data_IF_456232408929
#
_entry.id   IF_456232408929
#
_cell.length_a   1.000
_cell.length_b   1.000
_cell.length_c   1.000
_cell.angle_alpha   90.00
_cell.angle_beta   90.00
_cell.angle_gamma   90.00
#
_symmetry.space_group_name_H-M   'P 1'
#
loop_
_entity.id
_entity.type
_entity.pdbx_description
1 polymer ?
#
# COMPACT_ATOMS: atom_id res chain seq x y z
N UNK A 1 -16.45 -23.88 -42.58
CA UNK A 1 -16.06 -24.55 -41.23
C UNK A 1 -14.25 -24.68 -41.34
N UNK A 2 -13.31 -24.76 -42.16
CA UNK A 2 -11.90 -24.79 -42.19
C UNK A 2 -11.41 -23.75 -41.03
N UNK A 3 -12.01 -21.91 -41.49
CA UNK A 3 -11.51 -20.95 -40.58
C UNK A 3 -12.19 -21.12 -39.01
N UNK A 4 -13.30 -21.43 -38.64
CA UNK A 4 -14.11 -22.08 -37.59
C UNK A 4 -12.70 -23.00 -36.61
N UNK A 5 -12.44 -23.67 -37.27
CA UNK A 5 -11.61 -24.62 -36.58
C UNK A 5 -10.35 -24.11 -35.96
N UNK A 6 -9.30 -23.68 -37.27
CA UNK A 6 -8.14 -23.26 -37.22
C UNK A 6 -8.37 -21.43 -36.08
N UNK A 7 -9.51 -21.35 -35.75
CA UNK A 7 -9.70 -19.77 -34.50
C UNK A 7 -9.96 -20.53 -33.27
N UNK A 8 -10.85 -21.65 -32.90
CA UNK A 8 -10.53 -22.50 -31.55
C UNK A 8 -9.56 -23.33 -31.45
N UNK A 9 -8.80 -23.96 -32.53
CA UNK A 9 -7.63 -24.00 -32.41
C UNK A 9 -6.45 -22.73 -31.48
N UNK A 10 -6.66 -22.23 -32.31
CA UNK A 10 -5.41 -21.08 -31.74
C UNK A 10 -6.18 -20.25 -30.26
N UNK A 11 -7.47 -20.43 -30.13
CA UNK A 11 -7.73 -20.15 -28.58
C UNK A 11 -7.70 -20.94 -27.72
N UNK A 12 -7.93 -22.16 -27.81
CA UNK A 12 -7.34 -23.40 -27.14
C UNK A 12 -5.68 -23.17 -26.59
N UNK A 13 -4.87 -23.10 -27.80
CA UNK A 13 -3.63 -22.81 -27.61
C UNK A 13 -3.41 -21.83 -26.51
N UNK A 14 -3.80 -20.59 -27.23
CA UNK A 14 -3.76 -19.58 -26.04
C UNK A 14 -3.71 -19.52 -24.76
N UNK A 15 -5.27 -20.29 -24.40
CA UNK A 15 -5.38 -20.37 -23.14
C UNK A 15 -4.32 -21.64 -22.66
N UNK A 16 -4.00 -22.38 -23.23
CA UNK A 16 -2.90 -23.31 -22.77
C UNK A 16 -1.92 -22.66 -22.46
N UNK A 17 -1.33 -21.57 -23.30
CA UNK A 17 -0.62 -20.98 -22.67
C UNK A 17 -0.66 -20.03 -21.57
N UNK A 18 -1.23 -19.00 -21.52
CA UNK A 18 -1.49 -18.41 -20.39
C UNK A 18 -1.54 -19.38 -19.38
N UNK A 19 -2.54 -20.73 -19.20
CA UNK A 19 -2.46 -21.57 -17.91
C UNK A 19 -0.73 -21.57 -17.52
N UNK A 20 -0.33 -22.02 -18.32
CA UNK A 20 0.94 -22.38 -18.44
C UNK A 20 2.28 -21.23 -17.65
N UNK A 21 1.84 -20.30 -18.28
CA UNK A 21 2.47 -19.24 -18.03
C UNK A 21 2.15 -17.99 -16.91
N UNK A 22 1.03 -18.08 -16.62
CA UNK A 22 0.08 -17.40 -14.95
C UNK A 22 0.57 -18.16 -14.08
N UNK A 23 1.15 -19.54 -13.39
CA UNK A 23 1.25 -19.92 -12.19
C UNK A 23 2.97 -19.97 -12.69
N UNK A 24 3.49 -19.97 -13.61
CA UNK A 24 5.10 -20.26 -13.53
C UNK A 24 6.10 -19.39 -12.38
N UNK A 25 5.27 -18.02 -12.37
CA UNK A 25 6.28 -17.11 -11.11
C UNK A 25 5.42 -17.60 -10.14
N UNK A 26 5.04 -17.79 -9.34
CA UNK A 26 4.40 -18.77 -8.19
C UNK A 26 5.19 -19.76 -8.08
N UNK A 27 5.30 -20.13 -8.99
CA UNK A 27 6.52 -21.91 -8.76
C UNK A 27 7.70 -21.83 -8.87
N UNK A 28 8.22 -20.57 -9.08
CA UNK A 28 9.56 -20.20 -9.34
C UNK A 28 9.51 -19.24 -7.53
N UNK A 29 9.46 -18.61 -7.19
CA UNK A 29 9.00 -17.97 -6.46
C UNK A 29 9.08 -19.13 -5.03
N UNK A 30 8.00 -20.12 -5.01
CA UNK A 30 7.98 -20.95 -3.89
C UNK A 30 9.14 -22.25 -4.28
N UNK A 31 9.69 -22.25 -5.12
CA UNK A 31 10.54 -23.27 -5.11
C UNK A 31 12.23 -23.00 -4.83
N UNK A 32 12.23 -21.11 -4.61
CA UNK A 32 13.67 -20.42 -4.21
C UNK A 32 13.23 -20.40 -2.80
N UNK A 33 12.28 -20.37 -2.24
CA UNK A 33 12.34 -19.91 -0.65
C UNK A 33 11.22 -21.32 -0.06
N UNK A 34 10.89 -21.78 -0.61
CA UNK A 34 10.23 -23.06 0.23
C UNK A 34 11.10 -23.81 1.30
N UNK A 35 12.60 -23.89 1.30
CA UNK A 35 13.51 -24.63 2.30
C UNK A 35 13.49 -23.80 3.02
N UNK A 36 13.95 -22.47 2.88
CA UNK A 36 14.48 -21.13 4.28
C UNK A 36 12.58 -21.27 4.72
N UNK A 37 11.63 -21.16 4.40
CA UNK A 37 10.61 -20.78 4.81
C UNK A 37 10.00 -22.41 5.66
N UNK A 38 10.44 -23.40 5.43
CA UNK A 38 10.47 -24.42 6.18
C UNK A 38 10.67 -24.68 7.33
N UNK A 39 12.30 -24.46 7.44
CA UNK A 39 13.18 -24.32 8.38
C UNK A 39 12.96 -22.86 9.47
N UNK A 40 12.23 -22.16 9.43
CA UNK A 40 12.17 -20.91 9.50
C UNK A 40 13.14 -19.95 9.84
N UNK A 41 13.53 -19.86 8.42
CA UNK A 41 15.16 -19.19 8.00
C UNK A 41 15.09 -17.75 6.89
N UNK A 42 13.92 -17.57 6.69
CA UNK A 42 13.08 -16.73 6.19
C UNK A 42 14.41 -14.99 6.30
N UNK A 43 14.48 -14.72 5.87
CA UNK A 43 15.51 -13.28 5.81
C UNK A 43 14.60 -12.17 5.71
N UNK A 44 14.80 -10.80 5.99
CA UNK A 44 13.95 -9.62 5.86
C UNK A 44 14.42 -9.53 4.39
N UNK A 45 15.39 -9.70 3.47
CA UNK A 45 15.72 -9.35 2.24
C UNK A 45 14.83 -10.52 1.50
N UNK A 46 14.30 -12.10 1.67
CA UNK A 46 14.22 -13.04 1.12
C UNK A 46 12.18 -12.01 1.08
N UNK A 47 11.98 -12.10 2.21
CA UNK A 47 10.60 -11.26 2.94
C UNK A 47 10.11 -10.16 1.73
N UNK A 48 11.31 -9.28 1.92
CA UNK A 48 11.06 -7.69 0.64
C UNK A 48 11.09 -8.26 -1.01
N UNK A 49 12.14 -9.41 -1.36
CA UNK A 49 11.95 -9.67 -2.64
C UNK A 49 10.03 -10.49 -2.67
N UNK A 50 9.98 -11.44 -2.31
CA UNK A 50 8.92 -12.18 -1.83
C UNK A 50 7.39 -11.05 -2.36
N UNK A 51 7.65 -9.99 -1.07
CA UNK A 51 6.53 -8.67 -0.86
C UNK A 51 6.95 -8.02 -2.09
N UNK A 52 7.60 -7.22 -3.29
CA UNK A 52 7.80 -6.83 -4.31
C UNK A 52 7.42 -7.30 -4.96
N UNK A 53 7.54 -8.86 -4.95
CA UNK A 53 7.31 -9.46 -6.49
C UNK A 53 5.70 -9.34 -6.64
N UNK A 54 5.03 -9.73 -5.02
CA UNK A 54 3.75 -9.59 -5.17
C UNK A 54 3.08 -8.60 -5.63
N UNK A 55 3.05 -7.79 -5.03
CA UNK A 55 3.28 -6.27 -5.42
C UNK A 55 3.23 -5.42 -6.66
N UNK A 56 4.41 -5.96 -7.09
CA UNK A 56 5.14 -5.13 -8.62
C UNK A 56 4.49 -6.03 -9.64
N UNK A 57 4.03 -7.53 -9.47
CA UNK A 57 4.41 -8.53 -10.95
C UNK A 57 2.94 -9.09 -10.67
N UNK A 58 2.89 -9.62 -9.54
CA UNK A 58 1.57 -10.54 -9.62
C UNK A 58 -0.03 -10.35 -9.31
N UNK A 59 0.05 -9.36 -8.21
CA UNK A 59 -0.87 -9.10 -7.86
C UNK A 59 -1.28 -7.24 -7.55
N UNK A 60 -0.87 -6.37 -8.60
CA UNK A 60 -0.33 -4.96 -7.94
C UNK A 60 -1.56 -4.50 -7.64
N UNK A 61 -2.62 -4.71 -8.30
CA UNK A 61 -3.49 -3.56 -8.08
C UNK A 61 -4.17 -4.04 -6.60
N UNK A 62 -4.75 -4.92 -6.54
CA UNK A 62 -5.31 -5.93 -5.19
C UNK A 62 -3.78 -5.52 -3.61
N UNK A 63 -3.00 -5.58 -4.16
CA UNK A 63 -1.87 -5.24 -3.08
C UNK A 63 -1.56 -3.90 -2.83
N UNK A 64 -1.59 -2.93 -3.66
CA UNK A 64 -1.90 -1.55 -3.59
C UNK A 64 -3.09 -1.13 -3.05
N UNK A 65 -4.57 -1.64 -3.55
CA UNK A 65 -5.82 -1.53 -2.40
C UNK A 65 -5.95 -1.91 -1.32
N UNK A 66 -5.33 -2.94 -0.79
CA UNK A 66 -5.11 -3.65 0.36
C UNK A 66 -3.94 -2.23 1.30
N UNK A 67 -3.30 -1.82 0.71
CA UNK A 67 -2.10 -0.99 1.51
C UNK A 67 -2.97 0.30 1.43
N UNK A 68 -4.10 1.11 0.40
CA UNK A 68 -4.36 2.21 0.98
C UNK A 68 -5.84 1.56 1.42
N UNK A 69 -6.25 0.73 1.58
CA UNK A 69 -7.63 0.09 2.25
C UNK A 69 -7.18 0.62 3.78
N UNK A 70 -5.77 -0.01 4.41
CA UNK A 70 -5.16 -0.26 5.35
C UNK A 70 -5.15 1.47 5.69
N UNK A 71 -4.13 2.18 5.14
CA UNK A 71 -4.34 3.94 5.47
C UNK A 71 -5.63 4.12 6.14
N UNK A 72 -6.69 3.88 4.74
CA UNK A 72 -8.13 4.26 4.97
C UNK A 72 -9.32 4.22 6.24
N UNK A 73 -8.49 2.91 6.33
CA UNK A 73 -9.54 2.04 8.23
C UNK A 73 -8.59 2.37 9.04
N UNK A 74 -7.43 3.13 8.93
CA UNK A 74 -7.42 3.67 10.35
C UNK A 74 -8.27 4.97 10.81
N UNK A 75 -8.67 5.83 9.81
CA UNK A 75 -9.76 7.06 9.81
C UNK A 75 -10.80 6.69 10.69
N UNK A 76 -11.42 5.23 10.80
CA UNK A 76 -12.43 4.49 11.58
C UNK A 76 -11.77 4.48 13.54
N UNK A 77 -10.61 4.57 13.85
CA UNK A 77 -10.32 4.87 14.67
C UNK A 77 -10.20 6.33 15.65
N UNK A 78 -11.19 6.67 16.52
CA UNK A 78 -10.77 7.94 17.29
C UNK A 78 -9.76 8.28 17.76
N UNK A 79 -8.98 7.65 18.18
CA UNK A 79 -7.32 8.23 18.78
C UNK A 79 -6.64 8.90 17.22
N UNK A 80 -6.40 7.90 16.23
CA UNK A 80 -5.79 8.24 15.02
C UNK A 80 -6.71 9.21 14.39
N UNK A 81 -7.89 9.09 14.10
CA UNK A 81 -8.48 10.06 13.05
C UNK A 81 -8.40 11.32 13.65
N UNK A 82 -8.35 11.46 15.17
CA UNK A 82 -7.87 12.97 15.72
C UNK A 82 -6.94 13.76 15.24
N UNK A 83 -5.75 12.74 15.35
CA UNK A 83 -3.79 13.12 14.80
C UNK A 83 -4.20 13.48 13.09
N UNK A 84 -5.25 12.88 12.49
CA UNK A 84 -4.55 13.35 11.30
C UNK A 84 -5.99 14.53 10.68
N UNK A 85 -6.61 14.43 11.81
CA UNK A 85 -7.89 16.00 11.46
C UNK A 85 -7.58 17.20 11.80
N UNK A 86 -6.08 17.29 12.28
CA UNK A 86 -5.81 18.39 12.85
C UNK A 86 -5.90 19.79 11.48
N UNK A 87 -6.15 21.23 12.30
CA UNK A 87 -7.34 21.73 11.01
C UNK A 87 -6.34 21.91 9.71
N UNK A 88 -4.95 22.48 9.81
CA UNK A 88 -3.80 23.01 9.27
C UNK A 88 -3.70 21.91 7.92
N UNK A 89 -3.67 20.25 8.30
CA UNK A 89 -3.29 19.55 6.96
C UNK A 89 -4.39 19.39 6.04
N UNK A 90 -5.48 19.58 6.36
CA UNK A 90 -6.69 19.02 5.24
C UNK A 90 -7.73 20.68 5.32
N UNK A 91 -6.70 22.30 5.54
CA UNK A 91 -7.32 23.37 5.03
C UNK A 91 -7.24 23.63 3.87
N UNK A 92 -7.29 22.71 3.06
CA UNK A 92 -7.73 22.85 1.46
C UNK A 92 -7.24 21.79 0.36
N UNK A 93 -7.90 21.73 -0.57
CA UNK A 93 -7.72 21.02 -1.66
C UNK A 93 -6.24 20.53 -1.92
N UNK A 94 -4.98 21.18 -2.29
CA UNK A 94 -3.77 21.42 -2.33
C UNK A 94 -2.87 20.55 -1.47
N UNK A 95 -3.18 21.28 0.04
CA UNK A 95 -2.59 20.71 1.05
C UNK A 95 -3.04 19.39 1.39
N UNK A 96 -4.11 18.81 1.23
CA UNK A 96 -4.86 17.34 1.60
C UNK A 96 -3.86 16.56 0.24
N UNK A 97 -3.74 16.82 -0.72
CA UNK A 97 -3.41 16.30 -1.93
C UNK A 97 -1.51 16.12 -1.57
N UNK A 98 -1.24 17.26 -1.24
CA UNK A 98 0.22 17.23 -1.01
C UNK A 98 0.83 16.19 0.00
N UNK A 99 -0.06 16.30 1.29
CA UNK A 99 0.06 14.66 2.11
C UNK A 99 -0.40 13.82 2.07
N UNK A 100 -1.19 13.53 1.60
CA UNK A 100 -1.47 12.17 0.68
C UNK A 100 -0.13 11.96 -0.39
N UNK A 101 0.22 12.74 -1.15
CA UNK A 101 1.36 12.22 -1.67
C UNK A 101 2.96 11.98 -1.27
N UNK A 102 3.34 12.75 -0.04
CA UNK A 102 4.02 12.82 0.94
C UNK A 102 4.06 11.32 1.36
N UNK A 103 2.94 11.31 2.27
CA UNK A 103 2.83 9.86 2.58
C UNK A 103 3.21 8.30 1.40
N UNK A 104 2.79 8.46 0.47
CA UNK A 104 2.66 7.76 -0.93
C UNK A 104 4.06 8.07 -0.76
N UNK A 105 5.19 8.88 -1.30
CA UNK A 105 6.20 8.97 -1.76
C UNK A 105 7.20 8.43 -0.18
N UNK A 106 6.99 8.72 0.97
CA UNK A 106 8.35 7.87 1.80
C UNK A 106 7.35 6.52 2.32
N UNK A 107 6.49 5.75 2.03
CA UNK A 107 6.05 4.45 2.10
C UNK A 107 6.60 3.83 0.96
N UNK A 108 6.90 4.60 -0.07
CA UNK A 108 7.08 3.80 -1.17
C UNK A 108 8.76 3.65 -1.20
N UNK A 109 9.41 5.01 -0.74
CA UNK A 109 10.81 4.72 -0.21
C UNK A 109 10.96 3.42 0.45
N UNK A 110 10.72 3.61 1.62
CA UNK A 110 10.61 2.37 2.75
C UNK A 110 10.15 0.72 2.12
N UNK A 111 9.29 1.04 0.80
CA UNK A 111 9.41 -0.81 1.01
C UNK A 111 9.86 -0.90 -0.68
N UNK A 112 9.95 0.19 -1.73
CA UNK A 112 10.75 -0.19 -2.85
C UNK A 112 11.87 -0.62 -2.90
N UNK A 113 12.59 -0.07 -1.92
CA UNK A 113 14.33 -0.84 -1.59
C UNK A 113 14.65 -1.95 -0.27
N UNK A 114 15.52 -2.44 -0.92
CA UNK A 114 15.69 -3.69 0.33
C UNK A 114 15.71 -3.03 1.87
N UNK A 115 15.11 -3.79 2.59
CA UNK A 115 15.57 -3.66 3.87
C UNK A 115 16.49 -3.03 4.46
N UNK A 116 17.78 -3.32 3.77
CA UNK A 116 19.54 -3.34 4.05
C UNK A 116 19.81 -1.79 3.61
N UNK A 117 19.51 -0.95 2.49
CA UNK A 117 19.56 -0.10 1.55
C UNK A 117 19.18 1.29 2.53
N UNK A 118 20.60 2.25 1.77
CA UNK A 118 20.29 3.31 2.65
C UNK A 118 19.47 3.84 2.22
N UNK A 119 19.02 4.04 1.45
CA UNK A 119 17.16 4.35 0.94
C UNK A 119 16.06 4.26 1.71
N UNK A 120 16.17 2.89 1.81
CA UNK A 120 14.97 2.43 3.29
C UNK A 120 15.03 2.95 4.57
N UNK A 121 16.68 2.58 4.57
CA UNK A 121 16.62 3.20 6.25
C UNK A 121 16.47 5.09 6.25
N UNK A 122 16.72 6.00 5.62
CA UNK A 122 16.53 7.10 5.44
C UNK A 122 15.08 7.38 5.42
N UNK A 123 14.69 6.42 4.61
CA UNK A 123 12.96 6.65 4.48
C UNK A 123 12.15 6.23 5.99
N UNK A 124 12.76 4.95 6.14
CA UNK A 124 12.46 4.88 8.14
C UNK A 124 12.56 5.91 9.11
N UNK A 125 14.04 6.56 9.01
CA UNK A 125 14.26 7.89 9.55
C UNK A 125 13.82 8.84 9.66
N UNK A 126 12.84 9.55 8.63
CA UNK A 126 12.59 10.24 8.22
C UNK A 126 11.11 10.09 8.95
N UNK A 127 10.59 9.37 8.52
CA UNK A 127 9.23 8.63 9.29
C UNK A 127 9.37 8.89 10.90
N UNK A 128 10.12 8.12 11.55
CA UNK A 128 10.56 8.19 13.01
C UNK A 128 10.60 9.03 13.45
N UNK A 129 11.18 10.14 12.63
CA UNK A 129 11.06 11.84 12.76
C UNK A 129 9.60 12.75 12.91
N UNK A 130 9.04 12.35 11.73
CA UNK A 130 7.68 13.01 11.56
C UNK A 130 6.64 12.44 12.54
N UNK A 131 7.36 11.00 13.71
CA UNK A 131 6.27 10.60 14.25
C UNK A 131 6.03 10.78 16.26
N UNK A 132 7.76 11.47 16.06
CA UNK A 132 8.53 11.51 17.46
C UNK A 132 7.28 12.43 18.19
N UNK A 133 7.38 13.38 17.86
CA UNK A 133 6.46 14.97 18.66
C UNK A 133 5.38 14.45 18.68
N UNK A 134 4.82 13.97 18.11
CA UNK A 134 3.35 13.03 18.58
C UNK A 134 3.03 11.78 19.09
N UNK A 135 4.44 10.85 19.37
CA UNK A 135 4.79 9.88 20.37
C UNK A 135 4.96 10.59 21.62
N UNK A 136 5.87 11.48 21.71
CA UNK A 136 6.49 12.21 22.98
C UNK A 136 5.03 12.74 23.59
N UNK A 137 4.16 13.35 22.87
CA UNK A 137 3.68 14.34 23.88
C UNK A 137 1.93 13.23 24.16
N UNK A 138 2.28 11.75 23.36
CA UNK A 138 1.00 11.03 23.83
C UNK A 138 0.29 11.32 22.67
N UNK A 139 -0.12 11.91 21.59
CA UNK A 139 -1.25 12.15 20.72
C UNK A 139 -1.54 10.76 19.55
N UNK A 140 -0.11 10.65 19.29
CA UNK A 140 -0.33 8.47 18.84
C UNK A 140 0.61 8.30 19.83
N UNK A 141 -0.50 7.16 20.22
CA UNK A 141 -0.45 6.28 21.33
C UNK A 141 -0.11 4.60 20.86
N UNK A 142 0.72 3.63 21.65
CA UNK A 142 1.19 2.59 21.37
C UNK A 142 0.48 1.87 20.36
N UNK A 143 -0.77 1.27 21.20
CA UNK A 143 -1.80 0.60 20.12
C UNK A 143 -2.19 1.10 18.63
N UNK A 144 -2.29 2.70 18.98
CA UNK A 144 -2.64 3.24 17.23
C UNK A 144 -1.46 2.39 16.10
N UNK A 145 -0.20 2.66 16.71
CA UNK A 145 1.23 2.22 15.81
C UNK A 145 1.34 0.81 15.47
N UNK A 146 1.17 -0.24 17.28
CA UNK A 146 0.73 -1.41 16.48
C UNK A 146 -0.44 -1.85 15.68
N UNK A 147 -1.86 -1.28 15.77
CA UNK A 147 -2.62 -1.49 14.80
C UNK A 147 -2.55 -0.74 13.66
N UNK A 148 -1.59 0.69 13.39
CA UNK A 148 -1.71 0.61 11.59
C UNK A 148 -0.41 -0.20 11.21
N UNK A 149 0.38 -0.58 11.77
CA UNK A 149 1.43 -2.24 11.01
C UNK A 149 0.65 -3.20 11.13
N UNK A 150 -0.24 -3.88 12.12
CA UNK A 150 -1.07 -4.51 11.64
C UNK A 150 -2.22 -4.83 10.63
N UNK A 151 -2.63 -3.63 9.93
CA UNK A 151 -3.06 -3.52 9.06
C UNK A 151 -2.34 -3.65 7.79
N UNK A 152 -0.96 -2.60 7.72
CA UNK A 152 -0.38 -2.99 6.35
C UNK A 152 0.59 -4.12 6.37
N UNK A 153 0.14 -5.10 7.33
CA UNK A 153 0.56 -6.15 7.43
C UNK A 153 -0.19 -7.33 6.33
N UNK A 154 -1.83 -7.09 7.28
CA UNK A 154 -3.06 -8.13 6.55
C UNK A 154 -3.65 -7.41 5.81
N UNK A 155 -3.62 -6.72 5.39
CA UNK A 155 -4.81 -5.98 4.52
C UNK A 155 -4.36 -6.21 2.92
N UNK A 156 -3.25 -6.27 2.63
CA UNK A 156 -2.67 -6.62 1.14
C UNK A 156 -3.05 -8.20 0.78
N UNK A 157 -3.15 -8.99 1.79
CA UNK A 157 -3.58 -10.66 1.55
C UNK A 157 -4.74 -10.82 1.85
N UNK A 158 -5.69 -10.09 2.94
CA UNK A 158 -7.21 -9.92 2.77
C UNK A 158 -7.73 -9.51 1.01
N UNK A 159 -6.99 -8.43 0.68
CA UNK A 159 -7.70 -8.18 -0.57
C UNK A 159 -7.43 -9.26 -1.93
N UNK A 160 -5.43 -9.82 -1.61
CA UNK A 160 -5.47 -10.35 -2.71
C UNK A 160 -6.49 -11.74 -2.35
N UNK A 161 -6.68 -12.41 -1.92
CA UNK A 161 -6.89 -13.77 -1.39
C UNK A 161 -8.84 -13.48 -1.67
N UNK A 162 -9.56 -12.44 -1.54
CA UNK A 162 -10.47 -12.22 -1.83
C UNK A 162 -11.08 -11.69 -3.28
N UNK A 163 -10.03 -11.01 -3.85
CA UNK A 163 -10.67 -10.42 -4.85
C UNK A 163 -9.39 -10.48 -6.58
N UNK A 164 -8.37 -11.27 -6.10
CA UNK A 164 -7.60 -11.76 -7.05
C UNK A 164 -7.75 -12.93 -8.07
N UNK A 165 -7.10 -13.69 -8.64
CA UNK A 165 -6.91 -14.74 -10.04
C UNK A 165 -6.82 -15.65 -8.36
N UNK A 166 -5.65 -15.50 -7.53
CA UNK A 166 -5.56 -16.47 -6.91
C UNK A 166 -5.37 -16.07 -5.46
N UNK A 167 -4.93 -16.83 -4.45
CA UNK A 167 -4.59 -16.85 -3.34
C UNK A 167 -3.45 -16.65 -3.07
N UNK A 168 -2.77 -15.56 -1.45
CA UNK A 168 -1.48 -15.56 -0.97
C UNK A 168 -1.37 -17.14 -0.59
N UNK A 169 -0.68 -18.16 -0.06
CA UNK A 169 -0.11 -18.90 0.14
C UNK A 169 0.65 -18.82 1.76
N UNK A 170 0.80 -19.46 2.35
CA UNK A 170 1.22 -19.42 4.12
C UNK A 170 2.89 -19.11 3.66
N UNK A 171 3.32 -19.20 2.90
CA UNK A 171 4.95 -18.93 2.88
C UNK A 171 4.93 -17.05 2.55
N UNK A 172 3.86 -17.01 1.34
CA UNK A 172 3.66 -15.32 0.83
C UNK A 172 3.28 -14.53 2.34
N UNK A 173 2.26 -15.04 3.28
CA UNK A 173 1.74 -15.04 4.35
C UNK A 173 2.82 -14.61 5.61
N UNK A 174 3.76 -15.25 5.73
CA UNK A 174 5.19 -15.58 6.28
C UNK A 174 6.17 -14.51 5.76
N UNK A 175 6.72 -14.65 4.93
CA UNK A 175 7.19 -13.29 4.10
C UNK A 175 6.66 -11.83 4.39
N UNK A 176 5.05 -11.49 4.21
CA UNK A 176 4.83 -10.62 4.54
C UNK A 176 5.06 -10.12 6.12
N UNK A 177 4.46 -11.05 7.01
CA UNK A 177 4.92 -11.30 8.39
C UNK A 177 6.39 -10.55 9.15
N UNK A 178 7.25 -11.38 8.21
CA UNK A 178 8.90 -11.40 8.10
C UNK A 178 9.44 -9.59 8.04
N UNK A 179 8.92 -9.52 7.12
CA UNK A 179 9.11 -7.91 6.25
C UNK A 179 8.05 -6.69 7.39
N UNK A 180 7.57 -6.88 7.39
CA UNK A 180 6.81 -5.86 8.28
C UNK A 180 7.04 -5.91 9.87
N UNK A 181 7.46 -7.21 10.48
CA UNK A 181 7.73 -7.30 11.88
C UNK A 181 9.05 -6.91 12.26
N UNK A 182 10.09 -6.57 11.12
CA UNK A 182 11.46 -5.85 11.02
C UNK A 182 11.14 -4.72 10.91
N UNK A 183 9.82 -4.15 9.82
CA UNK A 183 9.72 -2.82 9.76
C UNK A 183 9.25 -2.21 11.16
N UNK A 184 8.46 -3.12 12.00
CA UNK A 184 7.71 -2.67 13.23
C UNK A 184 8.73 -2.36 14.42
N UNK A 185 10.03 -3.58 14.75
CA UNK A 185 11.67 -3.06 15.14
C UNK A 185 11.90 -1.93 14.98
N UNK A 186 12.50 -1.54 13.53
CA UNK A 186 13.18 -0.26 12.77
C UNK A 186 12.19 0.69 13.09
N UNK A 187 11.01 0.52 13.19
CA UNK A 187 9.79 1.90 14.49
C UNK A 187 9.78 1.74 15.50
N UNK A 188 10.57 0.77 16.30
CA UNK A 188 10.59 0.49 18.18
C UNK A 188 8.82 0.70 18.27
N UNK A 189 8.32 -0.47 17.31
CA UNK A 189 6.44 -0.45 17.85
C UNK A 189 7.12 -1.88 18.70
N UNK A 190 6.30 -1.43 20.24
CA UNK A 190 6.00 -2.35 20.97
C UNK A 190 4.77 -3.85 20.58
N UNK A 191 5.49 -4.92 20.55
CA UNK A 191 4.84 -6.42 20.62
C UNK A 191 3.90 -6.97 21.67
N UNK A 192 4.15 -5.95 22.98
CA UNK A 192 3.67 -6.64 24.41
C UNK A 192 2.02 -6.90 24.66
N UNK A 193 1.32 -6.67 23.57
CA UNK A 193 0.00 -6.94 23.41
C UNK A 193 -0.24 -8.19 22.73
N UNK A 194 0.90 -8.63 21.72
CA UNK A 194 0.67 -10.25 21.06
C UNK A 194 0.70 -11.26 22.30
N UNK A 195 0.70 -12.07 22.19
CA UNK A 195 0.47 -13.54 22.86
C UNK A 195 2.09 -13.31 22.66
N UNK A 196 2.97 -13.81 22.06
CA UNK A 196 4.06 -13.96 21.63
C UNK A 196 5.22 -12.81 21.82
N UNK A 197 4.72 -11.36 21.94
CA UNK A 197 5.51 -10.53 22.04
C UNK A 197 6.61 -10.04 22.94
N UNK A 198 6.37 -11.08 23.98
CA UNK A 198 7.35 -10.50 25.02
C UNK A 198 8.46 -12.19 25.08
N UNK A 199 8.10 -12.83 24.58
CA UNK A 199 8.57 -14.45 24.33
C UNK A 199 9.52 -14.24 22.94
N UNK A 200 8.98 -13.78 21.73
CA UNK A 200 9.33 -13.72 20.61
C UNK A 200 8.70 -14.51 20.02
N UNK A 201 8.48 -13.90 18.20
CA UNK A 201 7.72 -15.10 17.65
C UNK A 201 8.75 -16.15 16.87
N UNK A 202 7.93 -16.98 16.26
CA UNK A 202 8.73 -18.34 15.85
C UNK A 202 9.27 -18.13 14.68
N UNK A 203 8.50 -16.95 13.87
CA UNK A 203 8.62 -16.49 12.16
C UNK A 203 7.60 -15.81 12.04
N UNK A 204 7.59 -15.32 10.46
CA UNK A 204 6.53 -14.27 10.07
C UNK A 204 5.31 -14.84 10.12
N UNK A 205 5.06 -16.05 9.94
CA UNK A 205 3.82 -16.52 10.48
C UNK A 205 2.95 -16.49 11.38
N UNK A 206 3.81 -16.81 12.24
CA UNK A 206 2.97 -16.86 13.66
C UNK A 206 2.60 -14.89 13.75
N UNK A 207 3.96 -14.01 13.57
CA UNK A 207 3.83 -12.62 14.11
C UNK A 207 2.64 -12.43 13.05
N UNK A 208 2.18 -12.75 11.40
CA UNK A 208 1.13 -12.63 10.56
C UNK A 208 -0.66 -13.11 11.35
N UNK A 209 -0.09 -14.01 11.84
CA UNK A 209 -1.66 -14.68 12.90
C UNK A 209 -1.67 -13.96 13.82
N UNK A 210 -1.01 -13.31 14.68
CA UNK A 210 -1.18 -13.14 16.22
C UNK A 210 -1.67 -11.39 15.59
N UNK A 211 -0.73 -11.23 15.13
CA UNK A 211 -1.25 -9.51 14.62
C UNK A 211 -2.56 -8.95 13.91
N UNK A 212 -3.55 -10.11 13.10
CA UNK A 212 -4.25 -10.58 12.44
C UNK A 212 -5.81 -10.43 13.65
N UNK A 213 -5.26 -11.51 14.70
CA UNK A 213 -6.15 -11.75 15.53
C UNK A 213 -6.47 -10.68 16.85
N UNK A 214 -5.15 -10.05 16.80
CA UNK A 214 -4.94 -8.77 18.02
C UNK A 214 -5.66 -7.34 16.56
N UNK A 215 -5.30 -7.32 15.60
CA UNK A 215 -6.34 -5.86 15.09
C UNK A 215 -7.61 -6.37 14.83
N UNK A 216 -7.97 -7.26 14.71
CA UNK A 216 -9.69 -7.59 14.44
C UNK A 216 -10.35 -7.12 16.02
N UNK A 217 -9.26 -7.76 17.39
CA UNK A 217 -10.24 -7.49 18.29
C UNK A 217 -9.75 -6.09 19.23
N UNK A 218 -8.78 -5.36 18.91
CA UNK A 218 -8.56 -4.11 19.27
C UNK A 218 -9.56 -3.35 18.38
N UNK A 219 -10.19 -3.23 17.13
CA UNK A 219 -11.06 -2.58 15.71
C UNK A 219 -12.76 -2.99 16.91
N UNK A 220 -12.80 -3.98 17.41
CA UNK A 220 -14.22 -3.99 18.56
C UNK A 220 -14.11 -3.74 19.74
N UNK A 221 -13.26 -2.79 19.82
CA UNK A 221 -13.41 -2.41 21.29
C UNK A 221 -12.90 -0.88 20.59
N UNK A 222 -12.03 -0.21 19.73
CA UNK A 222 -12.00 1.00 19.42
C UNK A 222 -12.59 1.13 18.34
N UNK A 223 -12.78 1.07 17.44
CA UNK A 223 -13.44 1.33 16.43
C UNK A 223 -15.02 1.76 16.33
N UNK A 224 -15.60 2.61 16.75
CA UNK A 224 -16.53 3.78 17.27
C UNK A 224 -16.75 5.07 15.94
N UNK A 225 -18.19 4.93 16.06
CA UNK A 225 -18.81 5.81 15.55
C UNK A 225 -18.03 8.02 16.63
N UNK A 226 -17.77 8.70 15.96
CA UNK A 226 -17.53 9.88 15.92
C UNK A 226 -17.84 10.82 14.85
N UNK A 227 -19.27 11.38 16.10
CA UNK A 227 -19.45 12.52 15.23
C UNK A 227 -19.21 13.88 14.67
N UNK A 228 -18.61 14.39 13.99
CA UNK A 228 -17.61 15.78 12.99
C UNK A 228 -16.77 15.11 12.52
N UNK A 229 -15.97 13.62 12.48
CA UNK A 229 -15.02 13.23 11.58
C UNK A 229 -15.99 12.54 10.24
N UNK A 230 -17.49 12.91 10.05
CA UNK A 230 -17.48 12.43 8.96
C UNK A 230 -17.69 13.03 7.62
N UNK A 231 -16.84 14.47 7.70
CA UNK A 231 -16.18 15.49 6.34
C UNK A 231 -15.35 14.98 6.40
N UNK A 232 -14.15 14.27 6.99
CA UNK A 232 -12.78 14.23 6.56
C UNK A 232 -12.89 12.85 5.82
N UNK A 233 -13.87 11.53 6.10
CA UNK A 233 -13.54 10.58 5.37
C UNK A 233 -14.30 10.66 4.47
N UNK A 234 -15.65 11.59 3.83
CA UNK A 234 -16.15 11.82 2.90
C UNK A 234 -14.72 12.80 1.64
N UNK A 235 -14.45 13.38 2.75
CA UNK A 235 -13.13 13.85 1.60
C UNK A 235 -12.40 12.86 1.25
N UNK A 236 -11.38 11.63 2.02
CA UNK A 236 -11.66 11.09 1.47
C UNK A 236 -11.75 10.00 0.73
N UNK A 237 -12.45 9.72 0.74
CA UNK A 237 -13.29 9.11 -0.60
C UNK A 237 -13.73 9.72 -2.19
N UNK A 238 -13.58 10.98 -1.65
CA UNK A 238 -14.34 12.21 -2.88
C UNK A 238 -13.09 12.61 -3.28
N UNK A 239 -11.81 12.92 -3.03
CA UNK A 239 -10.38 13.31 -3.47
C UNK A 239 -9.43 12.10 -3.38
N UNK A 240 -9.63 11.16 -3.07
CA UNK A 240 -9.02 9.94 -3.55
C UNK A 240 -9.39 8.89 -4.23
N UNK A 241 -10.05 8.35 -3.53
CA UNK A 241 -10.86 7.43 -4.22
C UNK A 241 -11.58 7.44 -5.70
N UNK A 242 -12.52 8.72 -5.83
CA UNK A 242 -13.25 8.85 -6.58
C UNK A 242 -12.82 10.07 -7.50
N UNK A 243 -11.57 10.18 -7.49
CA UNK A 243 -10.72 10.99 -8.24
C UNK A 243 -10.38 10.50 -9.79
N UNK A 244 -10.31 9.21 -10.14
CA UNK A 244 -10.15 8.54 -11.56
C UNK A 244 -11.45 8.73 -11.98
N UNK A 245 -12.70 8.91 -11.37
CA UNK A 245 -13.93 8.38 -11.95
C UNK A 245 -14.99 9.29 -12.88
N UNK A 246 -15.04 9.35 -13.87
CA UNK A 246 -15.75 10.40 -14.36
C UNK A 246 -17.05 10.52 -13.25
N UNK A 247 -17.52 11.98 -13.54
CA UNK A 247 -18.42 12.62 -12.39
C UNK A 247 -19.59 11.91 -12.28
N UNK A 248 -20.53 11.77 -13.61
CA UNK A 248 -21.54 11.04 -13.86
C UNK A 248 -21.29 9.45 -12.88
N UNK A 249 -20.45 9.01 -12.93
CA UNK A 249 -20.26 7.75 -11.90
C UNK A 249 -19.92 7.91 -10.60
N UNK A 250 -19.52 9.24 -10.29
CA UNK A 250 -19.30 9.46 -8.68
C UNK A 250 -20.32 8.50 -7.46
N UNK A 251 -21.71 8.77 -8.07
CA UNK A 251 -22.88 8.24 -7.18
C UNK A 251 -22.49 6.76 -6.99
N UNK A 252 -22.25 6.04 -8.13
CA UNK A 252 -22.34 4.54 -8.27
C UNK A 252 -20.87 4.31 -7.60
N UNK A 253 -19.66 4.74 -7.79
CA UNK A 253 -18.09 4.42 -7.33
C UNK A 253 -18.08 4.63 -5.99
N UNK A 254 -18.92 5.63 -5.33
CA UNK A 254 -18.92 5.80 -4.24
C UNK A 254 -19.40 4.75 -3.38
N UNK A 255 -21.08 4.65 -3.96
CA UNK A 255 -21.79 3.14 -3.23
C UNK A 255 -21.05 2.14 -3.46
N UNK A 256 -20.29 2.30 -4.72
CA UNK A 256 -19.28 0.18 -4.61
C UNK A 256 -18.31 0.14 -3.64
N UNK A 257 -17.45 1.46 -3.45
CA UNK A 257 -16.48 1.41 -2.72
C UNK A 257 -16.92 1.15 -1.01
N UNK A 258 -18.10 1.79 -0.29
CA UNK A 258 -18.98 1.33 0.47
C UNK A 258 -19.61 -0.05 0.88
N UNK A 259 -19.67 -0.65 -1.00
CA UNK A 259 -20.21 -1.88 -0.58
C UNK A 259 -18.41 -3.24 -0.21
N UNK A 260 -17.21 -2.35 -0.55
CA UNK A 260 -15.94 -2.72 0.31
C UNK A 260 -15.60 -2.67 1.43
N UNK A 261 -16.26 -1.96 1.82
CA UNK A 261 -15.93 -1.71 3.40
C UNK A 261 -16.90 -2.78 3.99
N UNK A 262 -15.86 -3.42 5.13
CA UNK A 262 -16.59 -4.51 6.08
C UNK A 262 -17.98 -3.67 6.78
N UNK A 263 -18.71 -4.42 7.33
CA UNK A 263 -19.96 -3.55 8.14
C UNK A 263 -19.32 -3.05 9.48
N UNK A 264 -18.23 -3.20 10.28
CA UNK A 264 -17.73 -2.64 10.93
C UNK A 264 -17.55 -0.94 10.99
N UNK A 265 -16.31 -1.07 10.05
CA UNK A 265 -15.88 0.40 9.06
C UNK A 265 -17.17 0.76 8.68
N UNK A 266 -17.94 0.43 7.84
CA UNK A 266 -18.76 1.33 7.32
C UNK A 266 -19.61 1.91 8.41
N UNK A 267 -20.27 1.10 9.25
CA UNK A 267 -20.80 1.73 10.39
C UNK A 267 -20.25 2.12 11.09
N UNK A 268 -18.89 2.66 11.58
CA UNK A 268 -18.43 3.88 12.04
C UNK A 268 -17.75 4.60 11.76
N UNK A 269 -17.83 4.80 9.71
CA UNK A 269 -18.34 5.96 8.87
C UNK A 269 -19.24 6.80 9.56
N UNK A 270 -20.77 6.07 9.89
CA UNK A 270 -21.95 6.88 9.91
C UNK A 270 -22.82 6.65 8.34
N UNK A 271 -21.55 5.68 7.68
CA UNK A 271 -22.42 5.39 6.43
C UNK A 271 -23.30 4.14 6.11
N UNK A 272 -24.89 4.39 5.72
CA UNK A 272 -26.12 3.72 5.29
C UNK A 272 -25.43 2.61 4.35
N UNK A 273 -26.00 1.40 4.54
CA UNK A 273 -25.89 0.27 3.91
C UNK A 273 -26.21 1.06 2.26
N UNK A 274 -25.40 0.65 1.29
CA UNK A 274 -25.81 0.69 -0.48
C UNK A 274 -26.81 -0.51 -0.78
N UNK A 275 -27.63 0.14 -1.54
CA UNK A 275 -28.66 -0.40 -2.32
C UNK A 275 -28.01 -2.32 -2.49
N UNK A 276 -29.10 -2.95 -2.58
CA UNK A 276 -28.70 -4.13 -2.64
C UNK A 276 -28.35 -4.90 -3.93
N UNK A 277 -28.64 -4.51 -5.10
CA UNK A 277 -27.78 -4.21 -6.48
C UNK A 277 -26.63 -3.82 -6.86
N UNK A 278 -26.25 -2.82 -5.44
CA UNK A 278 -25.08 -2.55 -5.73
C UNK A 278 -24.04 -3.14 -5.15
N UNK A 279 -24.27 -4.53 -4.17
CA UNK A 279 -23.50 -5.29 -3.64
C UNK A 279 -23.17 -6.39 -4.70
N UNK A 280 -24.25 -6.35 -5.38
CA UNK A 280 -24.62 -8.09 -6.35
C UNK A 280 -23.60 -7.45 -7.68
N UNK A 281 -23.43 -6.08 -8.34
CA UNK A 281 -22.89 -5.72 -9.02
C UNK A 281 -21.57 -5.51 -8.86
N UNK A 282 -21.02 -5.08 -7.62
CA UNK A 282 -19.44 -5.08 -6.90
C UNK A 282 -19.13 -6.08 -7.31
N UNK A 283 -19.66 -7.09 -6.22
CA UNK A 283 -18.77 -8.66 -6.09
C UNK A 283 -19.25 -9.20 -7.66
N UNK A 284 -20.06 -8.89 -8.85
CA UNK A 284 -19.77 -9.57 -10.10
C UNK A 284 -19.03 -9.19 -10.74
N UNK A 285 -18.62 -7.58 -10.42
CA UNK A 285 -17.72 -6.96 -12.03
C UNK A 285 -16.18 -7.28 -11.00
N UNK A 286 -16.01 -7.56 -9.71
CA UNK A 286 -14.89 -7.90 -8.89
C UNK A 286 -14.32 -9.83 -9.55
N UNK A 287 -15.33 -10.73 -9.00
CA UNK A 287 -15.40 -11.82 -9.70
C UNK A 287 -14.91 -12.52 -11.54
N UNK A 288 -15.53 -11.46 -11.98
CA UNK A 288 -16.05 -11.04 -13.32
C UNK A 288 -14.51 -10.94 -13.57
N UNK A 289 -13.33 -9.72 -13.52
CA UNK A 289 -12.47 -9.72 -13.51
C UNK A 289 -11.29 -10.66 -13.03
N UNK A 290 -11.44 -11.52 -11.65
CA UNK A 290 -10.71 -12.49 -11.03
C UNK A 290 -10.65 -13.43 -12.49
N UNK A 291 -11.87 -13.81 -12.64
CA UNK A 291 -11.78 -15.05 -13.76
C UNK A 291 -11.62 -14.96 -15.24
N UNK A 292 -11.28 -13.44 -15.78
CA UNK A 292 -10.50 -12.76 -16.90
C UNK A 292 -8.75 -12.72 -16.48
N UNK A 293 -8.56 -12.58 -15.05
CA UNK A 293 -7.21 -12.42 -14.83
C UNK A 293 -6.31 -13.91 -15.14
N UNK A 294 -7.24 -14.75 -14.59
CA UNK A 294 -7.08 -16.42 -14.33
C UNK A 294 -7.01 -17.07 -15.48
N UNK A 295 -7.89 -16.60 -16.74
CA UNK A 295 -7.97 -17.68 -17.58
C UNK A 295 -8.09 -17.11 -18.99
N UNK A 296 -7.64 -15.63 -19.10
CA UNK A 296 -8.07 -15.10 -20.32
C UNK A 296 -6.62 -13.90 -20.70
N UNK A 297 -5.87 -13.51 -19.72
CA UNK A 297 -4.81 -12.83 -19.48
C UNK A 297 -3.67 -13.28 -19.28
N UNK A 298 -2.53 -12.74 -19.85
CA UNK A 298 -1.05 -12.86 -19.83
C UNK A 298 -0.66 -12.78 -18.61
N UNK A 299 0.39 -13.27 -17.88
CA UNK A 299 1.30 -12.87 -16.58
C UNK A 299 1.89 -11.51 -17.00
N UNK A 300 2.04 -10.69 -16.44
CA UNK A 300 2.42 -9.24 -16.54
C UNK A 300 4.00 -9.91 -16.40
N UNK A 301 5.03 -9.23 -17.58
CA UNK A 301 6.36 -9.86 -17.81
C UNK A 301 7.27 -8.55 -16.91
N UNK A 302 8.15 -8.71 -16.69
CA UNK A 302 8.83 -7.90 -15.45
C UNK A 302 9.53 -6.36 -16.07
N UNK A 303 9.29 -6.68 -17.75
CA UNK A 303 9.46 -4.81 -18.00
C UNK A 303 8.10 -4.35 -17.62
N UNK A 304 6.90 -4.63 -17.20
CA UNK A 304 5.82 -3.85 -17.31
C UNK A 304 5.55 -3.80 -15.89
N UNK A 305 6.69 -4.48 -14.42
CA UNK A 305 6.26 -4.66 -13.57
C UNK A 305 5.51 -2.73 -13.35
N UNK A 306 4.81 -3.00 -11.92
CA UNK A 306 4.45 -1.70 -11.49
C UNK A 306 5.18 -0.82 -10.58
N UNK A 307 6.09 -0.32 -10.95
CA UNK A 307 7.29 0.65 -10.02
C UNK A 307 6.91 1.60 -9.77
N UNK A 308 6.44 2.30 -8.49
CA UNK A 308 6.32 3.74 -8.47
C UNK A 308 7.52 4.26 -8.48
N UNK A 309 8.53 4.12 -8.18
CA UNK A 309 10.12 4.73 -7.64
C UNK A 309 10.76 4.42 -8.94
N UNK A 310 11.35 4.80 -9.46
CA UNK A 310 12.77 4.47 -10.49
C UNK A 310 13.67 3.77 -9.67
N UNK A 311 14.29 2.62 -10.00
CA UNK A 311 15.37 2.19 -9.72
C UNK A 311 16.80 3.21 -9.63
N UNK A 312 17.59 3.92 -9.42
CA UNK A 312 18.36 4.83 -9.03
C UNK A 312 19.72 3.95 -8.47
N UNK A 313 20.53 3.45 -9.25
CA UNK A 313 22.19 3.21 -8.84
C UNK A 313 22.64 4.09 -8.41
N UNK A 314 22.99 5.16 -8.38
CA UNK A 314 23.37 5.91 -7.71
C UNK A 314 22.88 6.58 -6.29
N UNK A 315 21.66 6.22 -6.28
CA UNK A 315 20.61 7.05 -5.33
C UNK A 315 20.65 8.44 -5.00
N UNK A 316 20.80 9.32 -6.50
CA UNK A 316 21.26 10.37 -6.05
C UNK A 316 19.40 11.18 -5.97
N UNK A 317 19.56 11.77 -5.20
CA UNK A 317 18.32 13.14 -4.84
C UNK A 317 18.35 14.35 -6.09
N UNK A 318 17.04 15.14 -6.11
CA UNK A 318 15.72 14.39 -5.90
C UNK A 318 15.39 12.59 -6.13
N UNK A 319 14.43 12.19 -5.72
CA UNK A 319 13.87 11.00 -6.33
C UNK A 319 12.55 11.40 -6.87
N UNK A 320 12.34 10.67 -7.71
CA UNK A 320 11.39 10.76 -8.62
C UNK A 320 9.91 9.82 -8.71
N UNK A 321 8.76 10.08 -8.36
CA UNK A 321 7.47 8.84 -8.58
C UNK A 321 7.21 8.72 -9.63
N UNK A 322 7.25 7.22 -10.47
CA UNK A 322 7.05 7.11 -11.94
C UNK A 322 5.16 7.25 -11.59
N UNK A 323 4.21 6.45 -11.07
CA UNK A 323 3.03 6.43 -10.99
C UNK A 323 2.53 7.55 -10.21
N UNK A 324 1.28 8.36 -10.45
CA UNK A 324 0.60 8.93 -9.09
C UNK A 324 -0.90 8.91 -9.13
N UNK A 325 -1.59 8.48 -8.21
CA UNK A 325 -3.20 8.14 -8.52
C UNK A 325 -4.22 9.57 -8.23
N UNK A 326 -3.48 10.70 -7.77
CA UNK A 326 -4.32 11.85 -7.01
C UNK A 326 -3.62 13.54 -7.97
N UNK A 327 -2.77 13.90 -7.54
CA UNK A 327 -1.98 15.37 -7.99
C UNK A 327 -0.83 14.74 -8.45
N UNK A 328 -0.23 14.85 -9.49
CA UNK A 328 1.02 14.98 -10.13
C UNK A 328 2.32 15.10 -9.07
N UNK A 329 2.42 15.30 -8.14
CA UNK A 329 3.16 15.41 -6.97
C UNK A 329 4.92 14.41 -7.52
N UNK A 330 5.73 15.08 -7.43
CA UNK A 330 6.86 14.45 -7.38
C UNK A 330 7.28 13.63 -8.99
N UNK A 331 6.03 13.88 -9.81
CA UNK A 331 6.47 12.73 -11.05
C UNK A 331 6.89 13.67 -12.15
N UNK A 332 7.93 13.55 -13.24
CA UNK A 332 8.68 14.18 -13.91
C UNK A 332 7.86 14.11 -15.36
N UNK A 333 7.85 15.79 -16.19
CA UNK A 333 6.82 15.44 -17.56
C UNK A 333 7.13 14.76 -18.60
N UNK A 334 7.60 13.09 -18.36
CA UNK A 334 7.86 12.90 -19.54
C UNK A 334 7.17 12.74 -20.67
N UNK A 335 7.63 12.46 -21.44
CA UNK A 335 6.48 12.32 -22.73
C UNK A 335 5.69 11.43 -22.41
N UNK A 336 5.97 9.96 -22.16
CA UNK A 336 4.88 9.20 -21.37
C UNK A 336 3.95 9.33 -20.42
N UNK A 337 3.95 10.53 -19.45
CA UNK A 337 3.31 10.82 -18.06
C UNK A 337 2.74 12.22 -18.62
N UNK A 338 2.84 12.70 -19.82
CA UNK A 338 2.44 14.10 -20.29
C UNK A 338 1.27 13.75 -21.69
N UNK A 339 1.60 12.45 -22.51
CA UNK A 339 1.10 12.12 -23.74
C UNK A 339 0.63 10.41 -23.69
N UNK A 340 0.90 10.22 -22.69
CA UNK A 340 0.49 8.79 -22.98
C UNK A 340 -1.04 8.39 -22.17
N UNK A 341 -1.66 7.34 -22.47
CA UNK A 341 -3.19 6.89 -21.96
C UNK A 341 -3.58 7.27 -21.26
N UNK A 342 -2.67 7.33 -19.16
CA UNK A 342 -3.07 7.39 -18.60
C UNK A 342 -3.59 9.09 -18.23
N UNK A 343 -2.86 9.49 -18.86
CA UNK A 343 -2.28 11.02 -18.89
C UNK A 343 -3.67 11.76 -20.11
N UNK A 344 -4.01 11.22 -21.08
CA UNK A 344 -5.58 11.44 -21.64
C UNK A 344 -6.36 11.03 -21.15
N UNK A 345 -6.43 10.00 -20.27
CA UNK A 345 -7.39 9.93 -19.45
C UNK A 345 -7.58 10.93 -18.45
N UNK A 346 -6.55 10.89 -17.37
CA UNK A 346 -6.47 12.02 -16.39
C UNK A 346 -6.85 13.47 -16.94
N UNK A 347 -6.43 14.40 -18.36
CA UNK A 347 -6.84 15.59 -18.74
C UNK A 347 -8.12 15.58 -19.40
N UNK A 348 -8.57 14.80 -19.57
CA UNK A 348 -10.02 14.17 -19.79
C UNK A 348 -11.62 14.56 -18.63
N UNK A 349 -10.86 13.95 -17.46
CA UNK A 349 -11.23 14.11 -16.06
C UNK A 349 -11.24 15.69 -15.39
N UNK A 350 -10.29 16.69 -16.06
CA UNK A 350 -10.40 17.96 -15.67
C UNK A 350 -9.53 17.84 -14.22
N UNK A 351 -8.17 16.98 -14.50
CA UNK A 351 -7.13 16.44 -13.46
C UNK A 351 -5.89 17.23 -14.12
N UNK A 352 -4.99 17.75 -12.90
CA UNK A 352 -3.04 18.17 -13.80
C UNK A 352 -2.86 16.87 -14.07
N UNK A 353 -2.08 17.64 -14.91
CA UNK A 353 -0.95 16.65 -15.19
C UNK A 353 0.19 17.30 -14.73
N UNK A 354 1.56 15.96 -15.01
CA UNK A 354 2.61 16.44 -14.53
C UNK A 354 3.27 17.83 -15.29
N UNK A 355 3.68 18.61 -14.96
CA UNK A 355 4.58 19.87 -14.66
C UNK A 355 3.21 21.16 -15.50
N UNK A 356 1.75 20.99 -15.18
CA UNK A 356 1.09 22.09 -15.30
C UNK A 356 0.70 23.43 -14.78
N UNK A 357 1.21 22.80 -13.08
CA UNK A 357 1.59 24.32 -12.24
C UNK A 357 3.57 24.40 -12.11
N UNK A 358 3.83 24.59 -13.16
CA UNK A 358 5.37 24.42 -13.12
C UNK A 358 5.96 23.91 -12.40
N UNK A 359 6.31 24.35 -11.10
CA UNK A 359 6.83 23.72 -10.21
C UNK A 359 6.16 23.10 -8.50
N UNK A 360 4.87 24.06 -8.84
CA UNK A 360 3.85 23.96 -7.91
C UNK A 360 3.61 22.35 -7.36
N UNK A 361 3.99 21.10 -8.19
CA UNK A 361 3.95 19.78 -8.43
C UNK A 361 5.43 19.39 -7.91
N UNK A 362 6.09 19.82 -7.56
CA UNK A 362 7.60 19.14 -7.93
C UNK A 362 8.11 18.61 -8.45
N UNK A 363 8.11 18.51 -9.82
CA UNK A 363 8.15 17.38 -11.36
C UNK A 363 9.71 17.21 -11.00
N UNK A 364 10.64 17.27 -10.48
CA UNK A 364 12.01 17.42 -9.96
C UNK A 364 12.54 16.29 -9.19
N UNK A 365 11.32 16.04 -8.52
CA UNK A 365 11.66 15.17 -7.42
C UNK A 365 11.58 15.17 -5.73
N UNK A 366 11.25 14.71 -4.86
CA UNK A 366 11.98 14.90 -3.89
C UNK A 366 12.86 14.73 -3.14
N UNK A 367 13.60 14.79 -1.69
CA UNK A 367 14.59 14.28 -0.88
C UNK A 367 14.15 13.46 0.33
N UNK A 368 14.46 12.29 0.38
CA UNK A 368 13.21 12.01 1.29
C UNK A 368 13.79 12.43 3.26
N UNK A 369 14.49 13.21 3.50
CA UNK A 369 14.86 13.77 4.25
C UNK A 369 13.75 15.12 4.68
N UNK A 370 13.71 15.75 3.53
CA UNK A 370 12.12 16.94 3.20
C UNK A 370 11.09 16.95 3.33
N UNK A 371 10.64 15.05 3.06
CA UNK A 371 9.62 14.96 3.02
C UNK A 371 8.48 15.42 4.09
N UNK A 372 7.44 15.60 4.27
CA UNK A 372 6.16 16.33 5.01
C UNK A 372 5.97 17.82 5.08
N UNK A 373 5.48 18.36 6.28
CA UNK A 373 4.69 18.99 6.21
C UNK A 373 5.85 20.49 5.90
N UNK A 374 5.67 21.70 5.69
CA UNK A 374 6.32 23.10 5.35
C UNK A 374 7.09 23.27 6.39
N UNK A 375 6.38 22.96 7.60
CA UNK A 375 7.41 23.80 8.85
C UNK A 375 8.08 22.75 9.31
N UNK A 376 8.24 21.55 8.83
CA UNK A 376 9.18 20.72 9.57
C UNK A 376 10.37 20.08 8.10
N UNK A 377 10.20 20.90 6.86
CA UNK A 377 11.24 20.72 5.96
C UNK A 377 12.49 21.36 6.11
N UNK A 378 13.94 20.72 6.45
CA UNK A 378 14.83 21.29 6.44
C UNK A 378 15.39 20.52 8.03
N UNK A 379 14.38 20.28 8.78
CA UNK A 379 14.60 19.67 10.33
C UNK A 379 14.64 18.52 10.67
N UNK A 380 15.11 17.90 11.66
CA UNK A 380 15.28 16.32 11.58
C UNK A 380 17.21 16.12 11.42
N UNK A 381 17.98 16.81 10.88
CA UNK A 381 18.84 15.87 10.29
C UNK A 381 19.50 15.16 11.32
N UNK A 382 19.66 15.95 12.40
CA UNK A 382 20.42 15.06 13.62
C UNK A 382 20.20 14.03 14.10
N UNK A 383 18.37 13.70 14.40
CA UNK A 383 17.61 12.44 14.34
C UNK A 383 18.03 11.18 13.77
N UNK A 384 17.47 12.23 12.37
CA UNK A 384 18.21 11.50 11.54
C UNK A 384 19.46 10.47 11.20
N UNK A 385 20.40 10.99 11.17
CA UNK A 385 21.68 10.80 11.16
C UNK A 385 21.85 9.41 12.56
N UNK A 386 21.43 10.00 13.51
CA UNK A 386 21.51 9.10 15.17
C UNK A 386 20.83 7.55 14.39
N UNK A 387 19.36 8.08 14.31
CA UNK A 387 18.72 6.50 13.63
C UNK A 387 19.51 5.62 12.57
N UNK A 388 19.81 6.61 11.29
CA UNK A 388 20.24 5.75 10.69
C UNK A 388 21.26 4.80 10.45
N UNK A 389 22.12 5.20 11.93
CA UNK A 389 23.13 4.45 12.60
C UNK A 389 22.65 3.15 13.30
N UNK A 390 21.66 3.62 14.46
CA UNK A 390 20.54 2.60 14.64
C UNK A 390 20.36 1.19 13.82
N UNK A 391 19.53 1.95 12.49
CA UNK A 391 18.90 1.01 11.65
C UNK A 391 20.31 -0.28 10.46
N UNK A 392 21.18 0.64 10.39
CA UNK A 392 22.59 -0.10 10.23
C UNK A 392 22.87 -1.07 10.46
N UNK A 393 22.97 -0.67 11.97
CA UNK A 393 23.35 -2.23 12.97
C UNK A 393 22.00 -2.91 13.14
N UNK A 394 21.01 -2.51 13.29
CA UNK A 394 20.16 -3.75 13.29
C UNK A 394 18.99 -4.02 12.25
N UNK A 395 19.10 -2.93 11.16
CA UNK A 395 18.21 -4.16 9.79
C UNK A 395 18.86 -4.11 8.58
N UNK A 396 19.55 -5.26 8.95
CA UNK A 396 20.53 -5.94 8.20
C UNK A 396 20.18 -6.77 6.61
N UNK A 397 19.30 -6.41 6.68
CA UNK A 397 18.04 -7.55 5.76
C UNK A 397 18.26 -9.06 5.96
N UNK A 398 18.58 -9.83 7.10
CA UNK A 398 18.79 -10.80 8.15
C UNK A 398 17.52 -11.26 8.22
N UNK A 399 17.13 -12.66 8.81
CA UNK A 399 16.12 -12.89 9.94
C UNK A 399 15.85 -12.11 11.23
N UNK A 400 14.74 -11.24 11.51
CA UNK A 400 14.61 -11.06 12.55
C UNK A 400 14.03 -11.81 13.84
N UNK A 401 13.59 -12.99 13.60
CA UNK A 401 13.12 -14.03 14.94
C UNK A 401 14.11 -14.45 15.81
#
# INVERSE_FOLDING_TARGET
>A
MMGIYINLTLLCFYMVLVHILRFRRRRLIHNRYSKRYLNEELTDDDAWEILTTLGQLEFPAMFQIGLEYALFRTYAIPTISRVLSRKSDFSSQRTWYKRYSDTVALMVEALANSPASRRGHEAIARMKYLHHAYRESGSIVEDDMLYTLGLLTIQPAKWIDRYEWDQTSQMEKCAMGTFWKSFGDAMEISYGDLPSGKKGFKDGLQFFQEIETWCRDYEMQAMRHLPGLSDLQDQLIRNVALGGVPKIFHNLARNMILVLMDDQLRLSMGYHQPAQWVYALTHTVLVVRKYILRYLVLPRPSFFRQLRLNPDPEERSPHRVHIWEAHPYYVAPTLWNRWGPYAWVTWSLGRPLPGDDGDGFMPCGFDTRNIGPSYMKGRGEDYARQEKVKLRNGRRGQCPF
#
